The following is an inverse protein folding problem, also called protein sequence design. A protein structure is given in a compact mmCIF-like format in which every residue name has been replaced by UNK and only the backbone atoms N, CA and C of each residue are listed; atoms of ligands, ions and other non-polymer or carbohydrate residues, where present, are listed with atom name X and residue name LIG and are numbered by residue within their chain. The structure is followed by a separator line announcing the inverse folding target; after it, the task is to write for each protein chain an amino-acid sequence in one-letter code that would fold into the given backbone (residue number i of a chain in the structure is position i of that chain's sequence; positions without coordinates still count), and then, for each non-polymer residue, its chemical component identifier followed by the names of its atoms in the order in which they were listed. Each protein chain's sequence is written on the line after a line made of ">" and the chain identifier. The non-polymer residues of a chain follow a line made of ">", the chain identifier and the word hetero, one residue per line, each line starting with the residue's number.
data_IF_690779162004
#
_entry.id   IF_690779162004
#
_cell.length_a   1.000
_cell.length_b   1.000
_cell.length_c   1.000
_cell.angle_alpha   90.00
_cell.angle_beta   90.00
_cell.angle_gamma   90.00
#
_symmetry.space_group_name_H-M   'P 1'
#
loop_
_entity.id
_entity.type
_entity.pdbx_description
1 polymer ?
#
# COMPACT_ATOMS: atom_id res chain seq x y z
N UNK A 1 -3.01 22.68 -7.68
CA UNK A 1 -2.86 21.46 -7.33
C UNK A 1 -2.68 20.40 -8.01
N UNK A 2 -1.92 19.35 -8.00
CA UNK A 2 -1.53 18.21 -8.84
C UNK A 2 -2.13 17.56 -8.72
N UNK A 3 -3.40 16.68 -9.15
CA UNK A 3 -3.89 15.79 -9.31
C UNK A 3 -3.92 14.03 -10.24
N UNK A 4 -3.17 13.68 -9.56
CA UNK A 4 -2.49 12.31 -10.70
C UNK A 4 -3.12 11.30 -10.35
N UNK A 5 -3.77 10.06 -10.83
CA UNK A 5 -4.56 8.99 -10.65
C UNK A 5 -5.47 9.12 -10.02
N UNK A 6 -6.42 10.04 -9.79
CA UNK A 6 -7.15 10.28 -8.01
C UNK A 6 -6.58 10.83 -7.30
N UNK A 7 -5.19 10.81 -6.62
CA UNK A 7 -4.52 11.74 -5.79
C UNK A 7 -3.80 12.80 -5.58
N UNK A 8 -4.15 13.49 -4.45
CA UNK A 8 -3.38 14.70 -4.96
C UNK A 8 -1.64 14.69 -4.29
N UNK A 9 -1.08 15.12 -5.16
CA UNK A 9 0.20 14.98 -4.62
C UNK A 9 0.71 16.30 -3.88
N UNK A 10 1.66 16.29 -2.74
CA UNK A 10 2.03 17.69 -2.22
C UNK A 10 3.12 18.14 -3.00
N UNK A 11 2.81 19.56 -3.28
CA UNK A 11 3.55 20.41 -3.91
C UNK A 11 4.70 20.39 -3.65
N UNK A 12 5.06 21.07 -2.25
CA UNK A 12 6.52 20.98 -1.51
C UNK A 12 7.50 19.90 -1.64
N UNK A 13 7.53 18.50 -2.42
CA UNK A 13 7.81 17.60 -2.69
C UNK A 13 8.38 17.78 -3.75
N UNK A 14 9.48 16.77 -3.94
CA UNK A 14 10.46 16.51 -5.62
C UNK A 14 9.62 15.28 -6.43
N UNK A 15 9.23 15.70 -7.57
CA UNK A 15 8.58 14.83 -7.98
C UNK A 15 8.43 13.75 -8.23
N UNK A 16 9.77 12.88 -8.23
CA UNK A 16 9.59 11.64 -7.86
C UNK A 16 9.47 10.72 -6.20
N UNK A 17 9.18 12.01 -5.35
CA UNK A 17 8.84 11.40 -3.81
C UNK A 17 7.28 11.84 -4.17
N UNK A 18 6.81 12.53 -4.67
CA UNK A 18 5.35 12.98 -4.65
C UNK A 18 4.62 11.86 -5.38
N UNK A 19 5.40 11.28 -6.05
CA UNK A 19 4.49 9.79 -7.62
C UNK A 19 4.45 8.56 -6.20
N UNK A 20 5.45 8.90 -5.16
CA UNK A 20 5.37 7.32 -4.16
C UNK A 20 3.36 7.60 -3.39
N UNK A 21 3.20 8.64 -3.37
CA UNK A 21 1.71 8.70 -2.57
C UNK A 21 0.86 7.75 -3.44
N UNK A 22 0.61 7.74 -4.83
CA UNK A 22 0.26 6.67 -5.48
C UNK A 22 0.32 5.34 -5.39
N UNK A 23 -0.72 4.50 -5.08
CA UNK A 23 -0.59 3.52 -4.64
C UNK A 23 -0.39 2.15 -5.61
N UNK A 24 0.54 1.41 -6.05
CA UNK A 24 1.15 0.99 -7.15
C UNK A 24 2.61 1.72 -6.94
N UNK A 25 2.94 2.77 -7.19
CA UNK A 25 4.04 3.43 -7.58
C UNK A 25 5.12 3.82 -6.30
N UNK A 26 6.14 2.52 -6.29
CA UNK A 26 7.64 2.89 -5.65
C UNK A 26 8.43 3.97 -5.96
N UNK A 27 9.35 3.99 -5.01
CA UNK A 27 10.65 5.07 -5.29
C UNK A 27 11.22 4.22 -6.65
N UNK A 28 11.40 2.93 -7.35
CA UNK A 28 12.39 2.20 -8.59
C UNK A 28 11.04 2.80 -9.78
N UNK A 29 9.41 2.58 -9.77
CA UNK A 29 8.49 2.98 -10.88
C UNK A 29 8.64 5.11 -10.95
N UNK A 30 8.73 5.63 -10.10
CA UNK A 30 8.66 7.02 -9.36
C UNK A 30 9.88 7.45 -10.51
N UNK A 31 11.14 7.15 -10.18
CA UNK A 31 12.40 7.61 -10.69
C UNK A 31 12.67 6.60 -12.62
N UNK A 32 11.85 5.87 -12.26
CA UNK A 32 11.87 5.03 -14.17
C UNK A 32 10.47 6.35 -14.89
N UNK A 33 9.68 6.72 -14.56
CA UNK A 33 8.64 7.85 -15.26
C UNK A 33 9.59 8.75 -15.19
N UNK A 34 10.01 9.60 -14.16
CA UNK A 34 11.31 10.67 -14.34
C UNK A 34 11.87 10.72 -15.20
N UNK A 35 12.61 9.23 -15.56
CA UNK A 35 13.95 9.49 -16.75
C UNK A 35 13.58 9.47 -17.85
N UNK A 36 12.13 8.95 -18.27
CA UNK A 36 11.29 8.34 -19.62
C UNK A 36 10.65 9.39 -20.08
N UNK A 37 10.34 10.57 -19.05
CA UNK A 37 9.43 11.37 -19.23
C UNK A 37 10.77 13.28 -19.38
N UNK A 38 11.97 12.80 -18.92
CA UNK A 38 12.91 13.78 -18.92
C UNK A 38 12.70 15.02 -18.06
N UNK A 39 12.46 14.58 -16.91
CA UNK A 39 11.96 14.88 -15.89
C UNK A 39 13.25 15.04 -15.13
N UNK A 40 13.62 16.45 -14.79
CA UNK A 40 15.12 16.52 -13.55
C UNK A 40 14.70 15.77 -12.15
N UNK A 41 15.23 15.03 -11.45
CA UNK A 41 15.16 14.44 -9.58
C UNK A 41 14.85 15.52 -8.85
N UNK A 42 15.65 16.74 -9.39
CA UNK A 42 15.56 17.75 -7.99
C UNK A 42 14.43 18.55 -8.47
N UNK A 43 13.35 18.59 -9.57
CA UNK A 43 12.21 19.27 -9.74
C UNK A 43 11.23 19.22 -8.75
N UNK A 44 10.97 20.29 -8.32
CA UNK A 44 9.23 19.69 -7.15
C UNK A 44 7.83 19.95 -8.24
N UNK A 45 6.88 19.21 -7.34
CA UNK A 45 5.75 19.22 -8.07
C UNK A 45 5.17 20.47 -8.63
N UNK A 46 5.32 21.68 -7.90
CA UNK A 46 5.31 23.08 -7.77
C UNK A 46 5.23 23.63 -8.96
N UNK A 47 6.60 22.90 -9.69
CA UNK A 47 7.16 23.61 -10.54
C UNK A 47 6.94 22.94 -12.52
N UNK A 48 6.26 21.55 -11.94
CA UNK A 48 5.28 21.20 -13.20
C UNK A 48 5.01 21.78 -13.66
N UNK A 49 4.81 22.03 -15.09
CA UNK A 49 4.14 22.62 -16.02
C UNK A 49 2.78 21.47 -16.76
N UNK A 50 1.41 22.22 -17.19
CA UNK A 50 0.58 21.27 -17.18
C UNK A 50 0.96 19.94 -18.16
N UNK A 51 1.32 20.52 -19.13
CA UNK A 51 1.96 19.26 -20.10
C UNK A 51 2.63 18.47 -19.91
N UNK A 52 3.69 18.69 -18.73
CA UNK A 52 4.48 17.78 -17.61
C UNK A 52 3.64 16.61 -17.26
N UNK A 53 2.23 17.14 -16.00
CA UNK A 53 1.58 16.50 -15.68
C UNK A 53 0.24 15.79 -16.66
N UNK A 54 0.18 16.18 -17.67
CA UNK A 54 -0.39 15.54 -18.62
C UNK A 54 0.00 14.07 -19.03
N UNK A 55 1.69 14.16 -19.70
CA UNK A 55 2.48 13.08 -20.22
C UNK A 55 2.67 12.52 -18.50
N UNK A 56 2.64 12.64 -17.68
CA UNK A 56 2.85 12.03 -16.26
C UNK A 56 1.72 10.86 -16.37
N UNK A 57 0.30 11.57 -16.19
CA UNK A 57 -0.95 10.97 -16.39
C UNK A 57 -1.17 9.76 -17.44
N UNK A 58 -1.04 9.91 -18.16
CA UNK A 58 -0.98 9.42 -19.76
C UNK A 58 -0.04 7.71 -19.90
N UNK A 59 1.18 8.72 -19.04
CA UNK A 59 2.40 7.38 -18.94
C UNK A 59 2.07 6.05 -17.78
N UNK A 60 1.18 6.90 -16.80
CA UNK A 60 0.61 6.20 -15.67
C UNK A 60 -0.55 5.37 -16.31
N UNK A 61 -1.22 5.67 -16.86
CA UNK A 61 -2.44 5.10 -17.26
C UNK A 61 -2.01 4.13 -18.42
N UNK A 62 -1.03 4.70 -19.58
CA UNK A 62 -0.89 3.20 -20.00
C UNK A 62 0.16 2.14 -19.90
N UNK A 63 1.02 2.44 -18.49
CA UNK A 63 2.09 1.57 -17.99
C UNK A 63 1.76 0.65 -16.67
N UNK A 64 0.86 1.27 -16.25
CA UNK A 64 0.69 0.95 -14.45
C UNK A 64 -0.83 0.67 -14.27
N UNK A 65 -1.15 -0.50 -13.86
CA UNK A 65 -2.24 -0.36 -12.68
C UNK A 65 -1.89 0.13 -11.19
N UNK A 66 -2.98 1.29 -11.43
CA UNK A 66 -2.58 2.15 -9.63
C UNK A 66 -3.70 1.85 -9.13
N UNK A 67 -3.65 2.61 -7.62
CA UNK A 67 -5.19 2.78 -6.95
C UNK A 67 -6.32 2.11 -6.65
N UNK A 68 -7.05 2.55 -6.88
CA UNK A 68 -8.64 1.39 -7.43
C UNK A 68 -8.75 0.18 -8.21
N UNK A 69 -8.09 0.16 -9.35
CA UNK A 69 -7.68 -1.19 -10.18
C UNK A 69 -6.83 -2.29 -9.16
N UNK A 70 -5.82 -1.54 -8.93
CA UNK A 70 -4.58 -2.21 -8.11
C UNK A 70 -5.53 -3.02 -6.63
N UNK A 71 -5.93 -2.13 -6.04
CA UNK A 71 -6.77 -2.43 -4.98
C UNK A 71 -7.18 -3.68 -5.27
N UNK A 72 -8.39 -3.19 -6.18
CA UNK A 72 -9.77 -4.24 -6.83
C UNK A 72 -8.95 -5.59 -7.19
N UNK A 73 -7.63 -5.54 -7.79
CA UNK A 73 -7.15 -6.76 -7.70
C UNK A 73 -6.54 -7.73 -6.98
N UNK A 74 -5.65 -6.89 -6.32
CA UNK A 74 -5.38 -7.30 -5.23
C UNK A 74 -6.46 -7.79 -4.02
N UNK A 75 -7.74 -7.28 -4.08
CA UNK A 75 -9.05 -8.31 -3.42
C UNK A 75 -9.09 -8.95 -4.23
N UNK A 76 -9.46 -9.18 -5.21
CA UNK A 76 -9.89 -10.12 -5.88
C UNK A 76 -9.17 -11.37 -5.45
N UNK A 77 -7.61 -11.10 -5.60
CA UNK A 77 -6.87 -12.21 -5.80
C UNK A 77 -6.70 -12.57 -4.11
N UNK A 78 -7.06 -12.22 -3.13
CA UNK A 78 -7.14 -12.12 -1.84
C UNK A 78 -8.75 -12.98 -1.60
N UNK A 79 -9.77 -12.95 -2.09
CA UNK A 79 -10.99 -13.65 -2.24
C UNK A 79 -10.98 -14.74 -2.84
N UNK A 80 -10.43 -14.67 -4.37
CA UNK A 80 -10.23 -16.13 -5.11
C UNK A 80 -9.43 -17.49 -3.94
N UNK A 81 -8.77 -16.65 -3.31
CA UNK A 81 -7.98 -18.20 -2.41
C UNK A 81 -8.58 -18.32 -1.35
N UNK A 82 -9.46 -16.83 -0.19
CA UNK A 82 -10.88 -17.75 0.54
C UNK A 82 -11.75 -18.54 -0.42
N UNK A 83 -12.25 -18.43 -1.06
CA UNK A 83 -13.54 -19.13 -2.23
C UNK A 83 -12.68 -20.26 -2.58
N UNK A 84 -11.65 -21.11 -2.77
CA UNK A 84 -10.98 -21.74 -2.92
C UNK A 84 -10.52 -22.53 -1.53
N UNK A 85 -10.95 -22.26 -0.43
CA UNK A 85 -10.46 -23.09 0.64
C UNK A 85 -9.24 -23.48 0.94
N UNK A 86 -8.29 -22.49 0.38
CA UNK A 86 -6.73 -22.68 0.68
C UNK A 86 -6.40 -21.90 2.04
N UNK A 87 -5.03 -22.87 1.88
CA UNK A 87 -4.72 -22.86 3.87
C UNK A 87 -4.16 -21.30 3.77
N UNK A 88 -3.76 -20.94 3.13
CA UNK A 88 -3.33 -18.95 2.77
C UNK A 88 -4.91 -18.33 2.90
N UNK A 89 -6.30 -18.70 2.20
CA UNK A 89 -7.23 -18.08 2.26
C UNK A 89 -7.62 -18.03 3.84
N UNK A 90 -7.56 -19.79 4.38
CA UNK A 90 -8.01 -19.56 5.40
C UNK A 90 -7.24 -18.51 6.43
N UNK A 91 -6.21 -18.06 6.74
CA UNK A 91 -4.62 -17.34 7.25
C UNK A 91 -5.51 -16.01 7.19
N UNK A 92 -5.90 -15.69 5.68
CA UNK A 92 -6.34 -14.39 5.43
C UNK A 92 -7.87 -14.09 5.98
N UNK A 93 -8.63 -14.82 5.79
CA UNK A 93 -10.00 -15.31 6.53
C UNK A 93 -10.02 -15.04 7.85
N UNK A 94 -8.99 -15.18 8.85
CA UNK A 94 -8.94 -15.85 10.01
C UNK A 94 -7.73 -14.42 10.94
N UNK A 95 -7.65 -13.62 9.62
CA UNK A 95 -6.83 -12.33 10.15
C UNK A 95 -5.17 -12.54 10.73
N UNK A 96 -4.44 -13.92 10.45
CA UNK A 96 -3.21 -14.49 10.56
C UNK A 96 -2.12 -14.19 9.36
N UNK A 97 -1.05 -14.38 9.79
CA UNK A 97 -0.19 -14.48 9.05
C UNK A 97 -0.09 -15.12 8.41
N UNK A 98 0.51 -15.21 7.16
CA UNK A 98 0.10 -16.10 5.76
C UNK A 98 1.29 -16.49 5.12
N UNK A 99 2.52 -16.04 5.58
CA UNK A 99 3.79 -16.53 5.67
C UNK A 99 4.76 -17.50 6.42
N UNK A 100 3.27 -18.36 7.20
CA UNK A 100 4.25 -20.00 7.78
C UNK A 100 4.81 -18.45 9.10
N UNK A 101 4.77 -17.46 9.89
CA UNK A 101 5.47 -16.79 10.96
C UNK A 101 4.61 -17.72 12.27
N UNK A 102 5.35 -17.85 13.26
CA UNK A 102 4.73 -18.25 14.63
C UNK A 102 4.20 -16.99 15.01
N UNK A 103 3.55 -17.80 15.83
CA UNK A 103 2.19 -16.67 16.26
C UNK A 103 1.27 -17.48 17.71
N UNK A 104 2.39 -17.71 18.61
CA UNK A 104 1.79 -17.98 19.89
C UNK A 104 2.51 -16.70 20.59
N UNK A 105 3.52 -15.86 20.51
CA UNK A 105 4.08 -14.56 21.13
C UNK A 105 3.21 -13.42 20.14
N UNK A 106 3.98 -13.68 18.72
CA UNK A 106 4.71 -12.33 18.11
C UNK A 106 3.11 -12.60 17.23
N UNK A 107 3.47 -11.68 15.71
CA UNK A 107 2.44 -11.57 14.97
C UNK A 107 1.38 -10.69 14.93
N UNK A 108 1.62 -9.44 15.97
CA UNK A 108 1.23 -8.29 16.40
C UNK A 108 0.58 -7.22 15.37
N UNK A 109 1.27 -7.32 14.15
CA UNK A 109 0.80 -6.62 13.18
C UNK A 109 -0.85 -6.93 12.20
N UNK A 110 -0.85 -8.46 12.29
CA UNK A 110 -2.03 -9.11 11.42
C UNK A 110 -2.75 -9.19 12.72
N UNK A 111 -2.50 -9.99 13.95
CA UNK A 111 -3.57 -9.94 15.53
C UNK A 111 -3.72 -8.69 15.80
N UNK A 112 -3.67 -7.49 15.67
CA UNK A 112 -3.70 -6.53 16.62
C UNK A 112 -3.08 -6.39 17.94
N UNK A 113 -3.57 -5.33 18.58
CA UNK A 113 -3.28 -5.18 20.19
C UNK A 113 -3.28 -6.51 21.20
N UNK A 114 -2.04 -6.68 21.63
CA UNK A 114 -2.74 -7.38 22.92
C UNK A 114 -4.20 -7.07 23.49
N UNK A 115 -5.28 -8.04 23.88
CA UNK A 115 -6.40 -7.55 24.79
C UNK A 115 -6.28 -9.01 25.79
N UNK A 116 -6.33 -8.44 26.80
CA UNK A 116 -6.89 -9.31 28.10
C UNK A 116 -8.05 -10.40 27.88
N UNK A 117 -7.79 -11.64 28.17
CA UNK A 117 -9.06 -12.36 28.07
C UNK A 117 -9.89 -12.20 29.14
N UNK A 118 -11.18 -11.62 28.98
CA UNK A 118 -12.14 -10.92 30.06
C UNK A 118 -12.80 -12.34 31.17
N UNK A 119 -12.11 -12.14 32.18
CA UNK A 119 -12.96 -12.94 33.22
C UNK A 119 -11.75 -14.15 33.56
N UNK A 120 -10.59 -13.85 33.58
CA UNK A 120 -9.59 -14.49 33.86
C UNK A 120 -9.53 -13.65 35.59
N UNK A 121 -10.23 -14.36 36.65
CA UNK A 121 -10.28 -14.16 38.00
C UNK A 121 -8.21 -14.27 38.47
N UNK A 122 -8.22 -13.02 38.78
CA UNK A 122 -6.47 -13.05 39.27
C UNK A 122 -6.85 -14.11 40.90
N UNK A 123 -6.50 -14.88 40.99
CA UNK A 123 -6.17 -15.70 42.02
C UNK A 123 -5.41 -14.92 43.49
N UNK A 124 -6.22 -14.93 44.37
CA UNK A 124 -5.97 -14.04 45.16
C UNK A 124 -4.29 -14.65 45.48
N UNK A 125 -3.24 -13.40 45.92
CA UNK A 125 -1.97 -14.39 46.41
C UNK A 125 -2.27 -14.85 47.92
N UNK A 126 -1.74 -16.32 48.37
CA UNK A 126 -1.73 -16.96 49.68
C UNK A 126 -1.19 -15.83 50.23
N UNK A 127 -1.56 -15.28 51.03
CA UNK A 127 -0.40 -14.84 51.97
C UNK A 127 0.25 -15.90 52.99
#
# INVERSE_FOLDING_TARGET
>A
MARIAGVNIPQNKLVHIGLTYIYGIGNKFSEQICTDLEIPKSKRVNELTDDQILKIREYIDQKFTVEGDLRRETSLSIKRLIDLATYRGSRHRKKLPVRVQRTRCNSRTRKGKAIAIAGKKLTPLKK
#
